data_IF_000018902522
#
_entry.id   IF_000018902522
#
_cell.length_a   1.000
_cell.length_b   1.000
_cell.length_c   1.000
_cell.angle_alpha   90.00
_cell.angle_beta   90.00
_cell.angle_gamma   90.00
#
_symmetry.space_group_name_H-M   'P 1'
#
loop_
_entity.id
_entity.type
_entity.pdbx_description
1 polymer ?
#
# COMPACT_ATOMS: atom_id res chain seq x y z
N UNK A 1 -37.75 -26.68 9.01
CA UNK A 1 -37.14 -27.53 8.10
C UNK A 1 -36.48 -26.47 7.76
N UNK A 2 -35.62 -25.83 7.52
CA UNK A 2 -34.39 -25.04 6.65
C UNK A 2 -33.51 -24.31 7.72
N UNK A 3 -32.27 -23.61 7.77
CA UNK A 3 -31.49 -22.89 8.48
C UNK A 3 -30.00 -23.79 9.49
N UNK A 4 -29.57 -25.37 8.64
CA UNK A 4 -28.31 -25.59 9.13
C UNK A 4 -27.22 -26.14 8.18
N UNK A 5 -27.68 -24.92 7.21
CA UNK A 5 -26.52 -25.21 5.88
C UNK A 5 -25.40 -23.85 6.03
N UNK A 6 -25.10 -23.03 6.95
CA UNK A 6 -23.74 -21.69 6.82
C UNK A 6 -22.85 -21.75 7.82
N UNK A 7 -22.68 -22.65 8.40
CA UNK A 7 -21.55 -22.73 9.68
C UNK A 7 -20.41 -23.19 9.23
N UNK A 8 -19.40 -24.04 8.23
CA UNK A 8 -18.36 -25.00 8.25
C UNK A 8 -17.96 -24.25 7.51
N UNK A 9 -17.60 -22.97 6.32
CA UNK A 9 -16.65 -22.43 5.84
C UNK A 9 -16.16 -21.15 5.76
N UNK A 10 -16.59 -20.88 6.94
CA UNK A 10 -15.50 -19.25 7.29
C UNK A 10 -14.29 -19.38 7.82
N UNK A 11 -13.96 -20.45 8.93
CA UNK A 11 -12.46 -19.78 9.83
C UNK A 11 -11.31 -20.32 9.57
N UNK A 12 -11.29 -21.02 7.65
CA UNK A 12 -10.25 -21.60 7.23
C UNK A 12 -9.44 -21.04 6.87
N UNK A 13 -9.99 -19.95 5.81
CA UNK A 13 -8.66 -18.74 5.30
C UNK A 13 -8.12 -17.85 6.35
N UNK A 14 -8.16 -17.77 7.53
CA UNK A 14 -7.90 -17.00 8.39
C UNK A 14 -6.35 -17.26 9.45
N UNK A 15 -6.45 -18.66 8.89
CA UNK A 15 -5.34 -19.79 9.61
C UNK A 15 -4.63 -20.98 8.92
N UNK A 16 -4.96 -20.56 7.68
CA UNK A 16 -3.78 -21.15 6.83
C UNK A 16 -1.96 -20.42 7.19
N UNK A 17 -1.54 -21.42 7.78
CA UNK A 17 -0.12 -20.42 7.97
C UNK A 17 0.38 -19.90 6.60
N UNK A 18 0.92 -20.98 5.63
CA UNK A 18 0.99 -20.39 4.26
C UNK A 18 0.50 -19.26 3.76
N UNK A 19 -0.83 -18.54 3.70
CA UNK A 19 -1.63 -17.45 3.47
C UNK A 19 -1.08 -16.50 4.84
N UNK A 20 -0.97 -16.79 5.73
CA UNK A 20 -0.42 -15.53 7.16
C UNK A 20 1.19 -15.36 6.40
N UNK A 21 1.79 -16.11 5.93
CA UNK A 21 3.29 -16.17 5.75
C UNK A 21 3.22 -14.92 4.68
N UNK A 22 2.59 -15.46 3.85
CA UNK A 22 2.11 -15.12 2.19
C UNK A 22 2.11 -13.39 2.33
N UNK A 23 0.99 -13.39 3.08
CA UNK A 23 1.28 -11.80 3.45
C UNK A 23 2.17 -11.15 4.38
N UNK A 24 2.67 -11.32 5.39
CA UNK A 24 3.47 -11.24 6.15
C UNK A 24 4.73 -10.84 5.14
N UNK A 25 4.62 -11.97 4.27
CA UNK A 25 6.19 -10.98 3.75
C UNK A 25 5.79 -10.28 2.31
N UNK A 26 4.88 -10.01 2.06
CA UNK A 26 4.14 -9.33 0.83
C UNK A 26 4.09 -7.70 1.48
N UNK A 27 4.02 -7.86 3.04
CA UNK A 27 3.41 -5.98 3.62
C UNK A 27 5.15 -6.24 4.42
N UNK A 28 6.32 -6.92 4.60
CA UNK A 28 7.54 -6.71 4.76
C UNK A 28 8.53 -6.38 3.32
N UNK A 29 7.94 -6.49 2.07
CA UNK A 29 8.51 -6.36 0.80
C UNK A 29 8.17 -4.79 0.57
N UNK A 30 6.78 -4.51 0.61
CA UNK A 30 6.08 -3.01 0.70
C UNK A 30 6.92 -2.02 1.22
N UNK A 31 7.16 -2.64 2.80
CA UNK A 31 7.99 -1.85 3.57
C UNK A 31 8.93 -1.06 2.98
N UNK A 32 9.73 -2.51 2.98
CA UNK A 32 11.36 -2.19 2.29
C UNK A 32 10.81 -1.36 0.84
N UNK A 33 10.27 -1.45 -0.25
CA UNK A 33 10.25 -1.18 -1.10
C UNK A 33 9.68 0.67 -0.67
N UNK A 34 8.89 0.70 0.18
CA UNK A 34 8.21 2.23 0.02
C UNK A 34 9.91 2.81 1.32
N UNK A 35 10.98 2.29 2.41
CA UNK A 35 11.96 2.63 2.80
C UNK A 35 12.75 2.77 1.72
N UNK A 36 12.92 2.44 0.52
CA UNK A 36 13.70 2.40 -0.49
C UNK A 36 13.48 3.55 -1.30
N UNK A 37 12.58 4.54 -1.29
CA UNK A 37 11.69 5.41 -2.04
C UNK A 37 12.93 6.75 -1.16
N UNK A 38 12.98 8.04 -2.31
CA UNK A 38 13.42 9.44 -1.33
C UNK A 38 12.09 9.56 -0.90
N UNK A 39 13.21 10.12 0.35
CA UNK A 39 11.60 10.70 1.85
C UNK A 39 10.53 11.41 0.97
N UNK A 40 10.62 12.46 0.23
CA UNK A 40 9.61 13.05 0.04
C UNK A 40 8.97 12.66 -1.22
N UNK A 41 9.37 11.19 -1.87
CA UNK A 41 8.21 10.49 -2.66
C UNK A 41 7.74 9.59 -1.55
N UNK A 42 8.29 9.23 -1.03
CA UNK A 42 7.58 8.29 0.32
C UNK A 42 6.55 9.01 1.20
N UNK A 43 6.97 10.42 1.28
CA UNK A 43 5.56 11.53 2.46
C UNK A 43 4.60 11.68 1.74
N UNK A 44 4.60 12.03 0.14
CA UNK A 44 3.49 12.73 -0.39
C UNK A 44 2.62 11.31 -1.18
N UNK A 45 3.23 9.94 -1.02
CA UNK A 45 2.60 8.81 -0.87
C UNK A 45 1.88 8.16 -0.29
N UNK A 46 2.65 8.16 1.27
CA UNK A 46 1.62 8.50 2.23
C UNK A 46 0.24 8.86 2.61
N UNK A 47 0.73 10.41 2.72
CA UNK A 47 -0.82 10.97 2.77
C UNK A 47 -1.56 10.64 2.00
N UNK A 48 -1.20 10.58 0.81
CA UNK A 48 -2.26 10.73 -0.34
C UNK A 48 -2.97 9.11 0.27
N UNK A 49 -1.99 7.95 -0.12
CA UNK A 49 -2.44 6.53 -0.22
C UNK A 49 -2.95 5.92 1.16
N UNK A 50 -2.45 6.48 2.25
CA UNK A 50 -2.71 5.93 3.42
C UNK A 50 -3.93 6.67 4.46
N UNK A 51 -3.12 7.86 3.90
CA UNK A 51 -3.94 8.97 4.89
C UNK A 51 -5.25 9.74 3.95
N UNK A 52 -5.48 9.23 3.05
CA UNK A 52 -6.66 9.70 2.33
C UNK A 52 -6.35 11.09 1.83
N UNK A 53 -5.46 12.05 2.14
CA UNK A 53 -5.50 13.19 1.89
C UNK A 53 -5.28 13.60 0.52
N UNK A 54 -6.11 15.00 -0.42
CA UNK A 54 -5.63 15.03 -1.85
C UNK A 54 -4.49 15.47 -2.23
N UNK A 55 -3.98 16.01 -3.36
CA UNK A 55 -3.12 16.79 -3.44
C UNK A 55 -3.15 18.28 -3.38
N UNK A 56 -4.20 18.75 -2.91
CA UNK A 56 -4.52 20.10 -2.48
C UNK A 56 -3.63 20.00 -1.00
N UNK A 57 -4.63 19.47 0.02
CA UNK A 57 -4.38 19.31 1.04
C UNK A 57 -2.38 18.83 1.25
N UNK A 58 -2.05 18.12 0.62
CA UNK A 58 -0.91 17.41 0.90
C UNK A 58 0.24 18.61 0.24
N UNK A 59 -0.10 19.38 -0.89
CA UNK A 59 0.44 20.56 -1.05
C UNK A 59 0.75 21.84 0.31
N UNK A 60 -0.40 21.79 0.87
CA UNK A 60 -0.30 22.71 2.15
C UNK A 60 0.68 22.38 2.86
N UNK A 61 0.02 20.76 3.54
CA UNK A 61 1.12 20.19 4.15
C UNK A 61 2.95 20.24 4.30
N UNK A 62 2.91 19.74 2.89
CA UNK A 62 4.65 19.75 2.83
C UNK A 62 4.99 21.01 2.09
N UNK A 63 4.39 21.92 2.33
CA UNK A 63 4.89 23.53 1.60
C UNK A 63 5.09 23.09 -0.15
N UNK A 64 4.48 22.80 -0.76
CA UNK A 64 4.78 22.30 -2.09
C UNK A 64 4.11 23.03 -3.21
N UNK A 65 4.11 22.61 -4.56
CA UNK A 65 3.60 23.51 -5.27
C UNK A 65 2.40 22.00 -5.56
N UNK A 66 0.93 22.35 -6.14
CA UNK A 66 0.66 21.35 -6.83
C UNK A 66 1.46 20.31 -7.67
N UNK A 67 2.04 21.13 -8.64
CA UNK A 67 2.83 20.06 -9.47
C UNK A 67 4.09 19.59 -9.44
N UNK A 68 4.87 19.76 -8.02
CA UNK A 68 5.65 19.53 -7.35
C UNK A 68 5.10 18.01 -6.39
N UNK A 69 3.93 18.10 -5.99
CA UNK A 69 3.11 16.99 -5.67
C UNK A 69 2.39 15.99 -6.26
N UNK A 70 2.31 15.97 -7.90
CA UNK A 70 2.00 15.41 -8.53
C UNK A 70 2.83 15.10 -9.53
N UNK A 71 3.87 15.04 -9.45
CA UNK A 71 5.58 14.74 -9.93
C UNK A 71 6.25 14.03 -8.70
N UNK A 72 5.96 14.40 -7.63
CA UNK A 72 6.64 13.45 -6.45
C UNK A 72 5.51 11.88 -6.47
N UNK A 73 4.25 12.15 -6.78
CA UNK A 73 3.25 10.58 -6.52
C UNK A 73 3.65 9.92 -7.63
N UNK A 74 3.81 10.35 -9.02
CA UNK A 74 4.24 9.74 -10.10
C UNK A 74 5.57 8.95 -9.70
N UNK A 75 7.02 9.82 -9.36
CA UNK A 75 7.94 8.90 -9.02
C UNK A 75 7.42 7.67 -7.99
N UNK A 76 7.09 8.40 -7.38
CA UNK A 76 6.78 7.19 -5.91
C UNK A 76 5.96 6.14 -6.32
N UNK A 77 5.02 6.60 -7.31
CA UNK A 77 4.22 5.08 -8.21
C UNK A 77 5.03 4.18 -8.79
N UNK A 78 5.73 4.90 -9.78
CA UNK A 78 6.73 4.63 -10.56
C UNK A 78 7.98 3.57 -10.34
N UNK A 79 8.53 4.03 -8.55
CA UNK A 79 10.03 3.92 -7.96
C UNK A 79 9.43 2.33 -7.09
N UNK A 80 7.80 2.36 -6.72
CA UNK A 80 7.20 1.02 -5.90
C UNK A 80 7.16 0.04 -7.24
N UNK A 81 6.75 0.72 -8.08
CA UNK A 81 6.13 -0.55 -9.16
C UNK A 81 7.87 -1.24 -9.42
N UNK A 82 8.84 -0.95 -9.81
CA UNK A 82 9.85 -1.35 -9.69
C UNK A 82 10.45 -2.22 -8.95
N UNK A 83 10.38 -1.62 -7.42
CA UNK A 83 10.68 -2.25 -6.20
C UNK A 83 10.22 -3.74 -6.29
N UNK A 84 8.54 -3.40 -6.51
CA UNK A 84 7.54 -4.76 -6.45
C UNK A 84 7.53 -5.61 -7.76
N UNK A 85 8.56 -5.08 -8.72
CA UNK A 85 8.36 -5.95 -10.07
C UNK A 85 8.02 -7.21 -9.63
N UNK A 86 8.75 -8.06 -8.63
CA UNK A 86 8.73 -9.60 -8.24
C UNK A 86 7.52 -10.27 -8.14
N UNK A 87 7.16 -9.04 -7.09
CA UNK A 87 5.27 -9.69 -6.53
C UNK A 87 4.26 -9.51 -7.26
N UNK A 88 4.68 -9.26 -8.23
CA UNK A 88 3.43 -8.71 -9.46
C UNK A 88 2.83 -10.20 -10.07
N UNK A 89 3.09 -11.50 -9.89
CA UNK A 89 3.00 -12.30 -10.62
C UNK A 89 2.13 -13.27 -9.50
#
# INVERSE_FOLDING_TARGET
MEDARLDRAETGWRSDPEHVASNSELRAALDAALRGLPEQQRRVWVLIEVEGLSQAEVAQVLHLTPDAVRGQLFRARRGLVERMRQWRA
#
